data_IF_423008354157
#
_entry.id   IF_423008354157
#
_cell.length_a   1.000
_cell.length_b   1.000
_cell.length_c   1.000
_cell.angle_alpha   90.00
_cell.angle_beta   90.00
_cell.angle_gamma   90.00
#
_symmetry.space_group_name_H-M   'P 1'
#
loop_
_entity.id
_entity.type
_entity.pdbx_description
1 polymer ?
#
# COMPACT_ATOMS: atom_id res chain seq x y z
N UNK A 1 -3.14 -9.79 31.07
CA UNK A 1 -1.70 -10.19 29.88
C UNK A 1 -1.36 -9.06 29.70
N UNK A 2 0.00 -8.40 29.03
CA UNK A 2 0.54 -7.58 29.24
C UNK A 2 1.33 -6.80 28.25
N UNK A 3 0.96 -5.82 27.10
CA UNK A 3 1.29 -5.45 25.95
C UNK A 3 2.09 -4.31 25.82
N UNK A 4 2.83 -3.84 25.32
CA UNK A 4 3.04 -2.57 24.46
C UNK A 4 2.70 -2.17 23.14
N UNK A 5 2.11 -1.37 23.08
CA UNK A 5 1.95 -0.41 22.02
C UNK A 5 2.46 0.41 21.35
N UNK A 6 3.14 0.51 20.40
CA UNK A 6 4.13 1.41 19.58
C UNK A 6 3.59 2.35 18.31
N UNK A 7 4.21 3.75 18.72
CA UNK A 7 3.74 4.71 17.38
C UNK A 7 2.24 4.67 17.64
N UNK A 8 1.82 5.08 18.55
CA UNK A 8 -0.18 5.15 18.48
C UNK A 8 0.04 6.73 17.93
N UNK A 9 -0.92 6.18 16.56
CA UNK A 9 -1.20 7.11 16.38
C UNK A 9 -2.65 7.53 16.73
N UNK A 10 -2.89 9.34 16.27
CA UNK A 10 -4.07 10.02 16.75
C UNK A 10 -5.88 9.25 16.38
N UNK A 11 -5.42 8.92 14.94
CA UNK A 11 -6.41 8.01 14.26
C UNK A 11 -6.80 6.51 14.33
N UNK A 12 -5.63 6.15 15.45
CA UNK A 12 -5.73 4.68 16.00
C UNK A 12 -6.23 4.77 17.43
N UNK A 13 -6.54 5.66 18.25
CA UNK A 13 -6.75 5.76 19.08
C UNK A 13 -8.05 5.41 19.70
N UNK A 14 -9.17 6.22 19.27
CA UNK A 14 -10.60 5.65 19.22
C UNK A 14 -11.04 3.88 19.46
N UNK A 15 -9.93 3.53 18.14
CA UNK A 15 -10.43 1.74 17.64
C UNK A 15 -9.67 1.06 19.23
N UNK A 16 -8.47 1.37 19.75
CA UNK A 16 -7.56 1.16 20.57
C UNK A 16 -8.32 0.89 21.79
N UNK A 17 -8.90 2.03 22.11
CA UNK A 17 -10.12 2.40 23.56
C UNK A 17 -10.79 1.55 23.31
N UNK A 18 -11.83 1.29 22.00
CA UNK A 18 -12.51 0.65 21.87
C UNK A 18 -12.48 -1.19 22.69
N UNK A 19 -11.35 -1.37 21.63
CA UNK A 19 -10.98 -2.50 21.57
C UNK A 19 -10.32 -3.46 22.96
N UNK A 20 -9.90 -1.96 23.68
CA UNK A 20 -9.54 -2.30 25.38
C UNK A 20 -10.73 -2.70 26.47
N UNK A 21 -11.76 -1.73 26.02
CA UNK A 21 -13.23 -1.84 26.31
C UNK A 21 -13.92 -3.41 26.56
N UNK A 22 -13.68 -3.84 25.26
CA UNK A 22 -14.16 -5.52 24.83
C UNK A 22 -12.89 -6.47 25.54
N UNK A 23 -11.89 -6.27 26.10
CA UNK A 23 -10.87 -7.04 26.72
C UNK A 23 -10.27 -6.43 28.08
N UNK A 24 -10.81 -6.68 28.49
CA UNK A 24 -10.48 -6.15 29.94
C UNK A 24 -9.31 -7.29 30.61
N UNK A 25 -8.93 -8.05 30.10
CA UNK A 25 -7.65 -8.76 30.80
C UNK A 25 -6.81 -8.62 30.18
N UNK A 26 -6.85 -8.03 29.25
CA UNK A 26 -5.47 -7.03 28.82
C UNK A 26 -5.38 -6.04 29.23
N UNK A 27 -4.02 -5.61 29.65
CA UNK A 27 -3.48 -4.28 30.18
C UNK A 27 -2.28 -4.24 28.87
N UNK A 28 -2.02 -2.38 28.22
CA UNK A 28 -1.33 -1.93 27.10
C UNK A 28 -1.19 -0.96 27.68
N UNK A 29 0.13 -0.65 27.35
CA UNK A 29 1.10 0.39 27.60
C UNK A 29 1.05 1.08 26.28
N UNK A 30 0.41 2.61 26.07
CA UNK A 30 0.36 2.83 24.91
C UNK A 30 1.52 4.23 24.66
N UNK A 31 2.61 4.00 23.80
CA UNK A 31 3.72 4.55 23.45
C UNK A 31 3.31 5.41 21.77
N UNK A 32 3.60 6.64 21.90
CA UNK A 32 3.37 7.40 20.85
C UNK A 32 5.10 7.27 19.51
N UNK A 33 5.59 6.86 20.65
CA UNK A 33 7.07 6.81 20.06
C UNK A 33 7.37 5.17 19.51
N UNK A 34 8.38 5.15 18.67
CA UNK A 34 8.71 3.95 17.58
C UNK A 34 9.77 3.53 18.68
N UNK A 35 9.60 1.80 18.55
CA UNK A 35 10.53 0.55 19.74
C UNK A 35 11.34 0.89 18.77
N UNK A 36 12.94 1.30 19.68
CA UNK A 36 14.18 1.70 19.06
C UNK A 36 15.00 1.17 20.12
N UNK A 37 16.53 1.42 20.05
CA UNK A 37 17.33 0.74 21.15
C UNK A 37 17.31 1.46 22.46
N UNK A 38 17.02 2.92 22.29
CA UNK A 38 16.62 4.05 23.67
C UNK A 38 15.33 3.62 24.12
N UNK A 39 14.23 3.05 23.83
CA UNK A 39 13.34 2.87 24.32
C UNK A 39 12.81 1.44 24.27
N UNK A 40 13.77 0.57 24.04
CA UNK A 40 13.87 -1.04 24.55
C UNK A 40 13.39 -1.31 26.00
N UNK A 41 14.00 -0.91 26.97
CA UNK A 41 13.29 -0.76 28.21
C UNK A 41 11.81 -1.11 28.62
N UNK A 42 10.91 -0.05 27.54
CA UNK A 42 9.45 -0.09 27.81
C UNK A 42 9.31 -1.51 27.67
N UNK A 43 9.65 -2.69 26.94
CA UNK A 43 9.42 -3.76 26.81
C UNK A 43 9.19 -4.71 28.24
N UNK A 44 10.14 -4.14 29.43
CA UNK A 44 10.10 -5.18 30.45
C UNK A 44 8.99 -5.24 31.15
N UNK A 45 8.50 -6.89 31.49
CA UNK A 45 7.73 -7.33 31.77
C UNK A 45 6.53 -7.56 30.79
N UNK A 46 6.69 -7.13 29.45
CA UNK A 46 5.53 -7.22 28.52
C UNK A 46 5.69 -8.82 27.74
N UNK A 47 4.51 -9.25 27.69
CA UNK A 47 4.30 -10.57 26.31
C UNK A 47 4.18 -10.41 25.21
N UNK A 48 4.02 -8.81 24.80
CA UNK A 48 4.35 -8.89 23.18
C UNK A 48 4.19 -7.11 23.43
N UNK A 49 4.53 -7.12 21.68
CA UNK A 49 4.80 -6.08 21.44
C UNK A 49 3.84 -5.47 20.49
N UNK A 50 2.59 -4.36 19.68
CA UNK A 50 2.05 -4.34 18.97
C UNK A 50 2.63 -3.42 18.18
N UNK A 51 3.19 -3.37 16.82
CA UNK A 51 3.63 -2.15 16.20
C UNK A 51 3.38 -1.59 15.12
N UNK A 52 3.53 -0.14 14.97
CA UNK A 52 3.42 0.16 13.09
C UNK A 52 4.72 1.10 13.05
N UNK A 53 5.44 0.54 12.65
CA UNK A 53 7.12 1.88 12.38
C UNK A 53 7.49 1.44 10.47
N UNK A 54 8.36 2.02 9.86
CA UNK A 54 9.23 1.76 8.87
C UNK A 54 10.64 1.64 8.83
N UNK A 55 11.31 2.21 10.67
CA UNK A 55 12.37 1.41 10.28
C UNK A 55 12.47 0.33 11.22
N UNK A 56 13.94 -0.45 10.37
CA UNK A 56 14.04 -1.54 11.22
C UNK A 56 14.70 -1.56 12.34
N UNK A 57 14.61 -2.03 12.89
CA UNK A 57 15.02 -2.69 14.88
C UNK A 57 16.72 -2.93 14.67
N UNK A 58 17.18 -2.66 15.72
CA UNK A 58 18.33 -3.03 15.92
C UNK A 58 18.57 -4.24 16.47
N UNK A 59 20.02 -4.74 16.32
CA UNK A 59 19.66 -6.25 17.12
C UNK A 59 19.82 -6.56 18.48
N UNK A 60 19.95 -5.39 19.16
CA UNK A 60 19.66 -5.54 20.34
C UNK A 60 18.45 -5.54 20.84
N UNK A 61 17.23 -4.55 20.00
CA UNK A 61 16.03 -4.54 20.49
C UNK A 61 15.59 -6.03 20.53
N UNK A 62 15.90 -7.02 19.72
CA UNK A 62 15.38 -8.17 19.69
C UNK A 62 15.84 -9.04 20.71
N UNK A 63 17.16 -9.11 21.15
CA UNK A 63 17.93 -9.75 22.24
C UNK A 63 17.04 -9.15 23.30
N UNK A 64 17.17 -8.01 23.33
CA UNK A 64 16.09 -7.11 24.78
C UNK A 64 15.04 -8.27 25.06
N UNK A 65 14.15 -7.51 23.71
CA UNK A 65 12.66 -8.45 23.88
C UNK A 65 12.52 -10.34 24.14
N UNK A 66 13.32 -10.78 23.64
CA UNK A 66 13.94 -12.30 24.38
C UNK A 66 14.28 -12.34 25.76
N UNK A 67 15.41 -11.41 26.07
CA UNK A 67 15.47 -11.23 28.03
C UNK A 67 14.44 -11.15 28.61
N UNK A 68 13.40 -10.14 27.86
CA UNK A 68 12.05 -9.79 28.74
C UNK A 68 10.86 -11.18 28.74
N UNK A 69 11.38 -12.10 27.74
CA UNK A 69 9.94 -12.79 27.35
C UNK A 69 8.96 -12.67 26.84
N UNK A 70 9.21 -11.54 25.81
CA UNK A 70 8.36 -11.33 24.58
C UNK A 70 7.80 -12.39 23.71
N UNK A 71 6.88 -13.04 23.47
CA UNK A 71 6.67 -13.82 22.48
C UNK A 71 6.32 -13.62 21.39
N UNK A 72 5.79 -12.26 21.05
CA UNK A 72 5.02 -11.75 19.93
C UNK A 72 5.85 -10.42 19.66
N UNK A 73 5.88 -10.03 18.40
CA UNK A 73 5.92 -8.63 17.77
C UNK A 73 4.66 -8.56 16.99
N UNK A 74 3.74 -7.90 17.00
CA UNK A 74 2.81 -7.85 15.98
C UNK A 74 2.10 -6.17 15.52
N UNK A 75 2.75 -6.72 14.53
CA UNK A 75 2.79 -5.76 13.12
C UNK A 75 1.65 -5.40 12.88
N UNK A 76 1.10 -3.56 13.01
CA UNK A 76 -0.55 -2.99 12.17
C UNK A 76 -0.07 -2.88 10.73
N UNK A 77 0.55 -3.49 10.24
CA UNK A 77 0.69 -3.17 8.49
C UNK A 77 0.80 -4.71 7.94
N UNK A 78 0.32 -4.82 6.34
CA UNK A 78 0.55 -5.92 6.21
C UNK A 78 2.32 -5.83 5.40
N UNK A 79 2.84 -5.55 5.20
CA UNK A 79 4.45 -5.48 5.05
C UNK A 79 4.83 -5.58 6.03
N UNK A 80 6.17 -6.34 5.65
CA UNK A 80 7.26 -6.71 7.14
C UNK A 80 8.48 -6.68 6.42
N UNK A 81 8.76 -6.41 5.68
CA UNK A 81 10.02 -6.28 4.83
C UNK A 81 11.23 -5.17 5.73
N UNK A 82 10.80 -4.94 6.72
CA UNK A 82 11.88 -4.03 7.93
C UNK A 82 12.14 -4.91 9.00
N UNK A 83 11.77 -6.18 9.02
CA UNK A 83 12.06 -7.19 10.26
C UNK A 83 12.87 -8.21 9.82
N UNK A 84 13.47 -8.45 10.94
CA UNK A 84 14.48 -9.87 10.68
C UNK A 84 13.94 -10.85 11.01
N UNK A 85 13.13 -11.51 10.23
CA UNK A 85 12.30 -12.65 10.86
C UNK A 85 12.80 -13.75 10.92
N UNK A 86 13.88 -13.54 10.31
CA UNK A 86 14.60 -14.96 10.37
C UNK A 86 15.57 -15.23 12.07
N UNK A 87 16.15 -13.80 12.39
CA UNK A 87 16.63 -13.76 13.53
C UNK A 87 15.55 -13.89 14.37
N UNK A 88 14.34 -13.45 14.49
CA UNK A 88 13.15 -13.17 15.34
C UNK A 88 12.98 -14.93 15.51
N UNK A 89 12.55 -15.71 14.72
CA UNK A 89 12.54 -17.34 14.52
C UNK A 89 13.61 -18.09 15.45
N UNK A 90 15.06 -17.70 15.18
CA UNK A 90 16.14 -18.23 15.97
C UNK A 90 15.60 -17.93 17.44
N UNK A 91 15.36 -16.46 17.96
CA UNK A 91 15.01 -16.14 19.27
C UNK A 91 13.82 -16.75 19.78
N UNK A 92 13.25 -17.62 19.23
CA UNK A 92 11.62 -18.31 19.34
C UNK A 92 10.50 -17.05 19.29
N UNK A 93 11.12 -15.64 18.69
CA UNK A 93 9.62 -14.93 18.91
C UNK A 93 8.84 -14.78 17.77
N UNK A 94 7.48 -14.55 18.02
CA UNK A 94 6.81 -15.06 16.53
C UNK A 94 6.55 -13.32 16.18
N UNK A 95 6.42 -13.05 14.63
CA UNK A 95 5.80 -12.42 14.12
C UNK A 95 4.77 -12.17 13.47
N UNK A 96 3.80 -11.49 13.65
CA UNK A 96 2.31 -11.32 12.94
C UNK A 96 2.35 -10.36 12.35
N UNK A 97 1.52 -10.49 11.05
CA UNK A 97 0.99 -9.02 10.39
C UNK A 97 -0.59 -9.26 10.05
N UNK A 98 -1.11 -7.98 9.73
CA UNK A 98 -2.41 -8.02 9.29
C UNK A 98 -2.04 -7.87 7.67
N UNK A 99 -2.64 -9.08 7.10
CA UNK A 99 -2.71 -9.09 5.75
C UNK A 99 -4.19 -8.30 5.10
N UNK A 100 -5.40 -9.06 5.53
CA UNK A 100 -6.47 -8.46 5.16
C UNK A 100 -7.59 -7.31 5.62
N UNK A 101 -6.76 -6.11 6.10
CA UNK A 101 -7.07 -5.39 7.21
C UNK A 101 -8.25 -4.26 6.13
N UNK A 102 -8.40 -4.36 4.86
CA UNK A 102 -9.07 -3.50 3.67
C UNK A 102 -8.67 -3.33 2.30
N UNK A 103 -8.63 -4.56 1.54
CA UNK A 103 -8.28 -4.53 0.20
C UNK A 103 -9.35 -3.58 -0.43
N UNK A 104 -10.29 -3.48 0.01
CA UNK A 104 -11.32 -2.49 -0.76
C UNK A 104 -10.93 -1.23 -0.51
N UNK A 105 -10.41 -0.33 0.23
CA UNK A 105 -10.29 0.81 0.12
C UNK A 105 -8.64 1.07 -0.94
N UNK A 106 -7.94 0.22 -0.72
CA UNK A 106 -6.78 0.22 -1.84
C UNK A 106 -7.48 0.09 -3.48
N UNK A 107 -8.24 -0.82 -3.62
CA UNK A 107 -9.34 -0.41 -4.44
C UNK A 107 -9.74 0.21 -5.37
N UNK A 108 -10.46 0.89 -4.34
CA UNK A 108 -11.49 2.12 -4.57
C UNK A 108 -10.95 3.57 -4.46
N UNK A 109 -9.54 3.29 -3.63
CA UNK A 109 -8.20 4.76 -4.17
C UNK A 109 -8.29 4.71 -5.45
N UNK A 110 -7.79 3.86 -6.52
CA UNK A 110 -6.88 3.33 -7.41
C UNK A 110 -7.88 3.44 -8.29
N UNK A 111 -8.97 3.16 -8.30
CA UNK A 111 -10.35 3.30 -9.23
C UNK A 111 -10.91 4.81 -9.28
N UNK A 112 -10.51 5.81 -8.21
CA UNK A 112 -11.08 6.83 -7.78
C UNK A 112 -10.15 7.77 -9.14
N UNK A 113 -8.52 7.46 -8.38
CA UNK A 113 -7.66 8.13 -9.26
C UNK A 113 -7.17 7.89 -10.88
N UNK A 114 -7.89 6.76 -11.12
CA UNK A 114 -7.80 6.29 -12.71
C UNK A 114 -9.26 7.61 -13.49
N UNK A 115 -10.08 7.20 -12.58
CA UNK A 115 -11.55 8.32 -12.97
C UNK A 115 -10.69 9.57 -13.22
N UNK A 116 -10.26 10.08 -11.90
CA UNK A 116 -10.07 11.38 -11.81
C UNK A 116 -8.81 11.94 -12.99
N UNK A 117 -8.18 11.26 -13.31
CA UNK A 117 -6.82 11.43 -14.66
C UNK A 117 -7.70 11.08 -16.01
N UNK A 118 -8.72 9.72 -15.94
CA UNK A 118 -9.31 9.73 -17.32
C UNK A 118 -10.44 10.79 -17.65
N UNK A 119 -11.25 11.66 -16.69
CA UNK A 119 -11.70 12.57 -16.76
C UNK A 119 -11.34 13.90 -16.79
N UNK A 120 -9.61 14.43 -16.65
CA UNK A 120 -8.83 15.27 -16.97
C UNK A 120 -9.03 16.17 -15.85
N UNK A 121 -9.64 15.77 -14.55
CA UNK A 121 -10.13 16.72 -13.64
C UNK A 121 -9.31 17.51 -13.11
N UNK A 122 -8.14 17.34 -12.78
CA UNK A 122 -6.64 18.30 -12.90
C UNK A 122 -6.87 19.34 -13.47
N UNK A 123 -6.59 18.77 -14.87
CA UNK A 123 -6.42 20.41 -16.31
C UNK A 123 -8.13 20.98 -15.97
N UNK A 124 -9.37 20.54 -15.51
CA UNK A 124 -10.58 21.12 -16.07
C UNK A 124 -10.64 22.15 -14.62
N UNK A 125 -10.16 21.73 -13.40
CA UNK A 125 -10.18 22.27 -12.39
C UNK A 125 -8.93 23.52 -12.61
N UNK A 126 -8.06 23.37 -12.74
CA UNK A 126 -6.89 24.65 -13.47
C UNK A 126 -7.07 25.63 -14.34
N UNK A 127 -8.16 25.46 -15.21
CA UNK A 127 -8.93 26.12 -16.15
C UNK A 127 -9.74 26.68 -15.05
N UNK A 128 -10.94 26.41 -14.28
CA UNK A 128 -11.80 27.01 -13.49
C UNK A 128 -11.28 28.18 -12.97
N UNK A 129 -9.96 27.62 -11.73
CA UNK A 129 -8.81 29.01 -11.25
C UNK A 129 -8.73 29.87 -11.88
N UNK A 130 -8.18 30.01 -13.30
CA UNK A 130 -8.48 30.75 -14.17
C UNK A 130 -9.24 31.19 -14.78
N UNK A 131 -10.38 30.92 -14.33
CA UNK A 131 -12.03 31.50 -14.77
C UNK A 131 -12.07 31.19 -16.27
N UNK A 132 -11.36 30.10 -16.96
CA UNK A 132 -11.33 29.65 -18.03
C UNK A 132 -12.87 28.47 -18.13
N UNK A 133 -13.80 28.48 -18.55
CA UNK A 133 -14.64 27.80 -18.77
C UNK A 133 -15.21 27.19 -19.78
N UNK A 134 -14.37 27.26 -20.96
CA UNK A 134 -14.28 26.47 -22.43
C UNK A 134 -14.08 25.46 -22.59
N UNK A 135 -14.76 24.79 -22.99
CA UNK A 135 -14.80 23.44 -23.57
C UNK A 135 -13.94 23.55 -24.96
N UNK A 136 -12.70 22.56 -24.66
CA UNK A 136 -11.47 22.61 -25.69
C UNK A 136 -10.99 20.88 -25.55
N UNK A 137 -10.69 20.39 -26.86
CA UNK A 137 -9.66 19.17 -27.21
C UNK A 137 -8.79 18.39 -25.92
N UNK A 138 -8.14 19.39 -24.77
CA UNK A 138 -7.26 18.69 -24.01
C UNK A 138 -7.97 18.54 -23.03
N UNK A 139 -9.30 18.76 -22.65
CA UNK A 139 -10.30 18.01 -22.01
C UNK A 139 -11.12 17.23 -21.91
N UNK A 140 -11.14 17.07 -23.55
CA UNK A 140 -12.09 15.59 -23.74
C UNK A 140 -11.38 13.93 -22.96
N UNK A 141 -12.94 13.64 -22.68
CA UNK A 141 -12.17 12.44 -21.89
C UNK A 141 -13.21 10.80 -22.45
N UNK A 142 -12.20 10.03 -22.33
CA UNK A 142 -13.16 8.94 -22.63
C UNK A 142 -13.72 8.43 -21.98
N UNK A 143 -15.40 7.51 -21.95
CA UNK A 143 -15.99 6.66 -20.83
C UNK A 143 -15.44 5.64 -20.94
N UNK A 144 -15.50 5.21 -19.76
CA UNK A 144 -14.95 4.07 -19.07
C UNK A 144 -14.99 2.93 -19.64
N UNK A 145 -16.13 2.64 -19.81
CA UNK A 145 -17.55 1.64 -20.33
C UNK A 145 -16.91 1.17 -21.70
N UNK A 146 -16.24 2.11 -22.44
CA UNK A 146 -15.10 1.44 -23.96
C UNK A 146 -13.81 1.14 -23.62
N UNK A 147 -13.49 1.45 -22.26
CA UNK A 147 -11.87 1.22 -21.96
C UNK A 147 -11.55 -0.32 -21.40
N UNK A 148 -10.62 -1.48 -21.69
CA UNK A 148 -9.90 -2.36 -21.76
C UNK A 148 -9.42 -2.14 -20.53
N UNK A 149 -9.42 -2.40 -18.59
CA UNK A 149 -8.39 -2.24 -17.91
C UNK A 149 -7.80 -3.71 -17.62
N UNK A 150 -6.51 -3.20 -17.93
CA UNK A 150 -5.38 -5.02 -17.23
C UNK A 150 -5.05 -4.84 -15.91
N UNK A 151 -5.66 -6.00 -15.37
CA UNK A 151 -4.96 -6.06 -13.88
C UNK A 151 -3.86 -6.83 -13.64
N UNK A 152 -2.31 -6.58 -13.45
CA UNK A 152 -1.49 -7.23 -13.33
C UNK A 152 -1.36 -7.89 -11.72
N UNK A 153 -1.50 -8.80 -11.10
CA UNK A 153 -1.41 -9.34 -9.63
C UNK A 153 -2.94 -9.81 -9.54
N UNK A 154 -3.50 -10.31 -9.54
CA UNK A 154 -5.13 -10.78 -9.06
C UNK A 154 -5.39 -11.44 -7.95
N UNK A 155 -4.47 -11.18 -7.05
CA UNK A 155 -4.80 -11.33 -5.35
C UNK A 155 -5.75 -10.86 -4.97
N UNK A 156 -6.16 -10.29 -3.86
CA UNK A 156 -7.20 -9.85 -2.78
C UNK A 156 -7.50 -8.70 -3.17
N UNK A 157 -6.79 -7.87 -3.43
CA UNK A 157 -6.41 -6.14 -4.04
C UNK A 157 -7.19 -6.05 -5.54
N UNK A 158 -6.17 -7.14 -6.53
CA UNK A 158 -6.14 -6.44 -8.13
C UNK A 158 -7.47 -7.53 -7.96
N UNK A 159 -8.08 -8.64 -7.34
CA UNK A 159 -9.38 -8.68 -7.69
C UNK A 159 -10.53 -7.43 -7.60
N UNK A 160 -10.39 -7.41 -6.08
CA UNK A 160 -10.93 -5.77 -5.70
C UNK A 160 -11.23 -4.85 -6.62
N UNK A 161 -10.09 -4.31 -7.31
CA UNK A 161 -10.03 -3.41 -8.32
C UNK A 161 -10.81 -3.89 -9.55
N UNK A 162 -10.57 -5.23 -10.18
CA UNK A 162 -11.25 -5.68 -11.09
C UNK A 162 -12.75 -5.49 -10.92
N UNK A 163 -13.34 -6.32 -9.87
CA UNK A 163 -14.46 -6.31 -9.39
C UNK A 163 -15.17 -4.85 -9.89
N UNK A 164 -14.39 -3.56 -8.94
CA UNK A 164 -14.86 -2.03 -9.24
C UNK A 164 -14.66 -1.61 -10.29
N UNK A 165 -13.99 -1.73 -11.38
CA UNK A 165 -13.73 -1.51 -12.54
C UNK A 165 -14.73 -2.41 -13.50
N UNK A 166 -14.92 -3.55 -13.16
CA UNK A 166 -16.23 -4.03 -14.11
C UNK A 166 -17.70 -3.71 -13.79
N UNK A 167 -17.77 -3.62 -12.19
CA UNK A 167 -18.82 -2.60 -11.96
C UNK A 167 -19.28 -1.52 -12.78
N UNK A 168 -18.13 -0.74 -13.18
CA UNK A 168 -18.60 0.71 -13.60
C UNK A 168 -18.43 0.49 -15.31
N UNK A 169 -18.41 -0.89 -15.84
CA UNK A 169 -18.59 -1.61 -17.48
C UNK A 169 -17.71 -1.76 -18.27
N UNK A 170 -16.23 -1.67 -17.35
CA UNK A 170 -15.19 -1.88 -18.37
C UNK A 170 -14.92 -2.98 -18.79
N UNK A 171 -14.46 -3.69 -19.74
CA UNK A 171 -13.68 -4.57 -19.53
C UNK A 171 -12.79 -4.79 -19.54
N UNK A 172 -12.39 -6.30 -18.45
CA UNK A 172 -11.18 -6.27 -17.21
C UNK A 172 -10.46 -7.18 -18.08
N UNK A 173 -9.28 -7.31 -18.09
CA UNK A 173 -8.89 -8.64 -18.02
C UNK A 173 -7.91 -8.51 -17.32
N UNK A 174 -6.31 -9.79 -16.75
CA UNK A 174 -5.40 -9.87 -15.82
C UNK A 174 -4.95 -10.95 -15.92
N UNK A 175 -3.25 -10.66 -15.12
CA UNK A 175 -2.51 -11.44 -15.42
C UNK A 175 -2.54 -11.84 -14.18
N UNK A 176 -1.82 -13.35 -13.69
CA UNK A 176 -1.32 -13.69 -12.52
C UNK A 176 -0.22 -14.73 -12.64
N UNK A 177 0.44 -15.18 -12.10
CA UNK A 177 1.63 -16.06 -12.17
C UNK A 177 0.83 -17.69 -11.37
N UNK A 178 -0.43 -17.11 -10.49
CA UNK A 178 -1.22 -18.18 -10.21
C UNK A 178 -2.71 -17.99 -9.71
N UNK A 179 -3.65 -17.69 -11.74
CA UNK A 179 -4.65 -17.96 -11.67
C UNK A 179 -5.84 -18.11 -10.60
N UNK A 180 -6.75 -17.81 -9.77
CA UNK A 180 -7.80 -18.10 -9.71
C UNK A 180 -9.19 -18.26 -9.95
N UNK A 181 -10.15 -18.72 -9.47
CA UNK A 181 -11.47 -19.25 -10.07
C UNK A 181 -12.13 -17.73 -9.70
N UNK A 182 -12.13 -17.20 -8.35
CA UNK A 182 -12.41 -16.13 -7.52
C UNK A 182 -12.17 -15.17 -8.81
N UNK A 183 -10.77 -15.09 -9.12
CA UNK A 183 -10.34 -13.86 -9.86
C UNK A 183 -11.69 -13.82 -11.67
N UNK A 184 -11.44 -15.51 -11.83
CA UNK A 184 -12.35 -15.17 -13.32
C UNK A 184 -13.90 -15.05 -13.10
N UNK A 185 -14.93 -14.65 -12.11
CA UNK A 185 -15.85 -14.32 -11.67
C UNK A 185 -16.08 -12.75 -12.44
N UNK A 186 -14.48 -12.29 -12.08
CA UNK A 186 -14.77 -10.57 -12.58
C UNK A 186 -13.82 -10.32 -13.50
N UNK A 187 -12.87 -11.07 -13.84
CA UNK A 187 -11.82 -10.84 -15.03
C UNK A 187 -11.72 -11.79 -15.53
N UNK A 188 -11.03 -11.88 -17.21
CA UNK A 188 -10.67 -12.42 -18.20
C UNK A 188 -9.08 -12.92 -18.27
N UNK A 189 -8.51 -13.98 -18.13
CA UNK A 189 -6.87 -13.86 -18.01
C UNK A 189 -6.81 -13.40 -19.53
N UNK A 190 -5.55 -13.09 -19.23
CA UNK A 190 -4.32 -13.49 -20.71
C UNK A 190 -3.02 -14.39 -20.29
N UNK A 191 -2.87 -14.95 -21.38
CA UNK A 191 -1.31 -15.33 -20.95
C UNK A 191 -0.47 -15.28 -20.98
N UNK A 192 -0.18 -13.82 -21.07
CA UNK A 192 0.91 -13.05 -20.80
C UNK A 192 0.98 -11.49 -20.34
N UNK A 193 2.21 -11.07 -19.35
CA UNK A 193 1.77 -9.63 -19.17
C UNK A 193 2.11 -8.53 -20.69
N UNK A 194 2.70 -9.28 -22.05
CA UNK A 194 2.83 -8.34 -22.82
C UNK A 194 1.65 -8.36 -23.81
N UNK A 195 0.59 -9.47 -23.42
CA UNK A 195 -0.86 -9.33 -24.10
C UNK A 195 -1.47 -8.34 -23.28
N UNK A 196 -1.17 -8.40 -21.96
CA UNK A 196 -2.34 -7.40 -20.76
C UNK A 196 -1.44 -6.44 -21.32
N UNK A 197 -0.33 -5.87 -21.48
CA UNK A 197 -0.14 -4.10 -21.83
C UNK A 197 -0.71 -3.74 -23.16
N UNK A 198 -0.65 -4.90 -23.95
CA UNK A 198 -1.09 -4.26 -25.62
C UNK A 198 -2.47 -4.14 -25.75
N UNK A 199 -3.53 -4.72 -24.89
CA UNK A 199 -5.01 -4.92 -24.64
C UNK A 199 -5.49 -3.33 -24.13
N UNK A 200 -4.69 -2.99 -23.43
CA UNK A 200 -5.26 -2.25 -21.77
C UNK A 200 -5.07 -1.15 -22.02
N UNK A 201 -6.18 0.03 -21.84
CA UNK A 201 -6.48 1.09 -21.89
C UNK A 201 -5.80 2.29 -20.23
N UNK A 202 -6.02 0.91 -19.18
CA UNK A 202 -5.65 1.25 -18.01
C UNK A 202 -4.80 0.01 -17.40
N UNK A 203 -3.63 0.11 -16.94
CA UNK A 203 -3.11 -0.87 -16.70
C UNK A 203 -2.56 -0.43 -14.98
N UNK A 204 -3.37 -1.25 -14.04
CA UNK A 204 -2.88 -1.06 -12.54
C UNK A 204 -2.34 -2.78 -12.06
N UNK A 205 -1.43 -2.66 -11.40
CA UNK A 205 -0.30 -3.32 -10.64
C UNK A 205 -0.47 -3.95 -9.02
N UNK A 206 -1.03 -4.89 -8.87
CA UNK A 206 -0.80 -5.73 -7.79
C UNK A 206 -0.02 -7.06 -6.95
N UNK A 207 1.29 -6.40 -7.75
CA UNK A 207 2.15 -7.79 -7.37
C UNK A 207 2.54 -7.05 -6.24
N UNK A 208 3.38 -8.18 -5.59
CA UNK A 208 4.48 -7.82 -4.65
C UNK A 208 5.97 -7.63 -4.88
N UNK A 209 6.53 -6.65 -4.23
CA UNK A 209 7.94 -6.17 -4.18
C UNK A 209 8.76 -7.45 -4.10
N UNK A 210 9.32 -7.92 -4.93
CA UNK A 210 10.69 -8.72 -4.66
C UNK A 210 12.13 -8.55 -5.43
N UNK A 211 12.88 -8.87 -4.98
CA UNK A 211 14.22 -8.47 -5.74
C UNK A 211 13.95 -8.82 -7.31
N UNK A 212 13.62 -9.55 -7.83
CA UNK A 212 13.30 -9.82 -9.33
C UNK A 212 12.35 -8.69 -10.16
N UNK A 213 11.65 -7.98 -9.03
CA UNK A 213 10.64 -7.72 -9.57
C UNK A 213 10.97 -5.42 -9.97
N UNK A 214 12.42 -5.49 -9.01
CA UNK A 214 12.75 -4.13 -8.75
C UNK A 214 13.17 -3.65 -10.17
N UNK A 215 12.33 -2.19 -10.70
CA UNK A 215 11.71 -1.74 -11.59
C UNK A 215 11.05 -2.33 -12.83
N UNK A 216 10.77 -3.68 -12.84
CA UNK A 216 9.98 -4.05 -13.56
C UNK A 216 9.01 -3.43 -14.58
N UNK A 217 8.90 -2.17 -13.89
CA UNK A 217 7.89 -1.56 -14.88
C UNK A 217 8.89 0.02 -15.15
N UNK A 218 9.55 -0.43 -16.31
CA UNK A 218 10.03 0.82 -16.97
C UNK A 218 10.07 0.81 -18.26
N UNK A 219 10.87 1.37 -18.88
CA UNK A 219 10.60 1.71 -20.46
C UNK A 219 10.35 0.96 -21.41
N UNK A 220 10.72 -0.40 -21.43
CA UNK A 220 10.20 -1.70 -22.19
C UNK A 220 8.42 -2.01 -21.64
N UNK A 221 8.37 -1.70 -20.61
CA UNK A 221 7.26 -2.44 -20.51
C UNK A 221 5.74 -1.25 -20.57
N UNK A 222 6.76 0.05 -20.78
CA UNK A 222 5.63 1.29 -21.07
C UNK A 222 5.79 1.23 -22.50
N UNK A 223 6.75 0.80 -23.15
CA UNK A 223 6.44 0.68 -25.35
C UNK A 223 5.57 0.05 -25.79
N UNK A 224 5.38 -1.52 -24.88
CA UNK A 224 4.28 -2.53 -24.67
C UNK A 224 3.15 -2.22 -24.70
N UNK A 225 2.69 -0.90 -24.17
CA UNK A 225 1.19 -0.57 -23.35
C UNK A 225 0.57 1.01 -24.57
N UNK A 226 -0.81 0.60 -24.86
CA UNK A 226 -1.74 1.33 -25.83
C UNK A 226 -0.90 3.11 -25.38
N UNK A 227 -1.31 3.67 -26.34
CA UNK A 227 -0.44 5.17 -26.33
C UNK A 227 -2.05 6.07 -26.24
N UNK A 228 -1.71 6.80 -25.33
CA UNK A 228 -2.32 7.41 -24.29
C UNK A 228 -2.99 6.53 -23.58
N UNK A 229 -2.70 5.15 -22.61
CA UNK A 229 -2.71 4.68 -21.61
C UNK A 229 -2.62 5.34 -20.31
N UNK A 230 -3.57 4.84 -19.42
CA UNK A 230 -3.05 5.22 -17.85
C UNK A 230 -2.38 4.01 -17.08
N UNK A 231 -1.45 4.49 -16.46
CA UNK A 231 -1.01 3.42 -15.03
C UNK A 231 -1.01 3.95 -13.66
N UNK A 232 -1.27 3.19 -13.05
CA UNK A 232 -1.87 2.95 -11.65
C UNK A 232 -0.86 2.18 -11.50
N UNK A 233 -0.14 2.67 -10.01
CA UNK A 233 0.36 1.79 -9.09
C UNK A 233 -0.22 2.28 -7.68
N UNK A 234 -0.38 1.03 -6.62
CA UNK A 234 -1.01 1.53 -5.11
C UNK A 234 -0.17 0.28 -4.28
N UNK A 235 0.98 -0.80 -5.15
CA UNK A 235 1.74 -1.49 -4.42
C UNK A 235 2.89 -1.25 -3.90
N UNK A 236 3.90 -0.84 -4.50
CA UNK A 236 4.90 -0.72 -4.11
C UNK A 236 5.98 0.24 -4.86
N UNK A 237 6.85 1.31 -4.71
CA UNK A 237 7.11 2.05 -5.35
C UNK A 237 8.71 1.77 -5.99
N UNK A 238 9.05 1.01 -5.11
CA UNK A 238 10.42 -0.09 -6.09
C UNK A 238 10.06 -0.94 -7.44
N UNK A 239 8.84 -0.91 -6.96
CA UNK A 239 8.30 -1.96 -8.35
C UNK A 239 8.59 -1.20 -10.14
N UNK A 240 9.03 0.31 -9.53
CA UNK A 240 8.33 1.24 -10.87
C UNK A 240 9.85 2.38 -10.86
N UNK A 241 10.65 2.13 -12.06
CA UNK A 241 11.13 3.43 -12.29
C UNK A 241 10.73 4.52 -12.43
N UNK A 242 10.42 5.19 -11.68
CA UNK A 242 9.78 6.89 -11.41
C UNK A 242 10.63 7.42 -13.16
N UNK A 243 11.88 7.40 -13.14
CA UNK A 243 12.14 8.25 -14.35
C UNK A 243 11.48 7.49 -15.57
N UNK A 244 10.97 6.30 -15.75
CA UNK A 244 10.53 5.72 -17.38
C UNK A 244 9.12 6.34 -16.84
N UNK A 245 8.27 6.64 -16.07
CA UNK A 245 7.06 7.10 -15.99
C UNK A 245 7.17 8.53 -16.53
N UNK A 246 8.16 9.15 -16.13
CA UNK A 246 8.37 10.71 -16.39
C UNK A 246 8.01 10.62 -18.14
N UNK A 247 9.20 9.96 -18.67
CA UNK A 247 9.55 9.71 -20.02
C UNK A 247 8.04 8.92 -21.04
N UNK A 248 7.34 8.06 -20.10
CA UNK A 248 6.90 7.75 -20.77
C UNK A 248 5.18 9.00 -20.98
N UNK A 249 4.91 9.72 -19.95
CA UNK A 249 4.29 11.00 -20.26
C UNK A 249 4.83 11.99 -20.84
N UNK A 250 5.83 12.32 -20.78
CA UNK A 250 6.59 13.21 -21.98
C UNK A 250 5.89 12.96 -23.43
N UNK A 251 6.58 11.74 -23.83
CA UNK A 251 6.58 10.89 -24.82
C UNK A 251 4.59 11.15 -25.55
N UNK A 252 3.92 11.23 -24.49
CA UNK A 252 2.26 10.89 -25.11
C UNK A 252 2.43 9.23 -25.05
N UNK A 253 2.52 8.47 -24.66
CA UNK A 253 2.61 7.12 -24.10
C UNK A 253 1.39 7.10 -22.71
N UNK A 254 1.64 7.62 -22.52
CA UNK A 254 0.78 7.80 -21.33
C UNK A 254 0.13 8.96 -21.19
N UNK A 255 -1.35 9.20 -20.88
CA UNK A 255 -2.42 10.32 -20.60
C UNK A 255 -1.72 10.14 -19.44
N UNK A 256 -1.38 9.73 -18.53
CA UNK A 256 -1.20 10.29 -17.18
C UNK A 256 -1.05 8.68 -15.91
N UNK A 257 -0.58 9.43 -14.55
CA UNK A 257 -0.28 8.26 -13.91
C UNK A 257 -0.70 8.08 -12.57
N UNK A 258 -1.23 7.17 -11.93
CA UNK A 258 -1.44 7.82 -10.59
C UNK A 258 -0.15 6.61 -9.80
N UNK A 259 0.37 6.98 -8.55
CA UNK A 259 1.27 6.62 -7.85
C UNK A 259 0.94 7.27 -6.60
N UNK A 260 0.46 6.16 -6.04
CA UNK A 260 0.19 6.17 -4.36
C UNK A 260 1.45 5.71 -2.99
N UNK A 261 2.35 5.26 -4.23
CA UNK A 261 4.03 4.98 -3.80
C UNK A 261 5.21 5.80 -4.63
N UNK A 262 5.83 5.61 -3.67
CA UNK A 262 7.03 5.93 -4.61
C UNK A 262 8.65 5.38 -4.48
N UNK A 263 9.49 5.13 -5.13
CA UNK A 263 10.43 4.16 -4.87
C UNK A 263 11.97 4.69 -3.90
N UNK A 264 11.67 6.06 -3.03
CA UNK A 264 12.46 6.76 -2.26
C UNK A 264 11.34 6.81 -1.25
N UNK A 265 10.03 6.78 -1.07
CA UNK A 265 9.26 7.18 0.12
C UNK A 265 9.67 7.31 1.13
N UNK A 266 10.39 6.09 1.88
CA UNK A 266 10.89 6.31 3.30
C UNK A 266 11.29 6.83 4.17
N UNK A 267 11.65 8.13 3.06
CA UNK A 267 12.75 8.78 3.80
C UNK A 267 11.54 10.43 4.26
N UNK A 268 10.49 10.17 3.09
CA UNK A 268 9.25 11.43 3.46
C UNK A 268 7.98 11.31 4.18
N UNK A 269 7.59 9.92 3.69
CA UNK A 269 6.03 9.33 4.01
C UNK A 269 6.25 8.34 5.48
N UNK A 270 5.37 8.65 6.82
CA UNK A 270 4.22 10.17 6.84
C UNK A 270 5.01 11.09 7.49
N UNK A 271 5.88 12.08 6.64
CA UNK A 271 6.43 12.70 7.61
C UNK A 271 6.17 13.88 7.28
N UNK A 272 5.89 15.09 7.91
CA UNK A 272 5.53 16.63 7.31
C UNK A 272 7.14 17.42 7.37
N UNK A 273 6.95 17.91 5.48
CA UNK A 273 8.18 18.64 5.14
C UNK A 273 7.52 19.84 5.06
N UNK A 274 6.21 20.56 5.09
CA UNK A 274 5.57 21.64 5.12
C UNK A 274 6.64 23.25 5.25
N UNK A 275 7.08 22.89 6.66
CA UNK A 275 8.37 24.06 7.30
C UNK A 275 9.68 23.24 6.92
N UNK A 276 10.03 22.62 6.55
CA UNK A 276 11.26 21.83 6.11
C UNK A 276 12.25 21.75 4.64
N UNK A 277 13.30 22.26 4.43
CA UNK A 277 13.83 21.90 2.79
C UNK A 277 13.50 20.50 2.69
N UNK A 278 12.76 20.55 1.19
CA UNK A 278 12.67 19.14 0.52
C UNK A 278 13.52 18.58 -0.50
N UNK A 279 14.45 18.19 -0.82
CA UNK A 279 15.08 17.75 -1.80
C UNK A 279 15.42 16.89 -2.72
N UNK A 280 14.31 16.12 -2.63
CA UNK A 280 13.85 15.50 -3.95
C UNK A 280 13.45 16.12 -5.02
N UNK A 281 14.42 16.07 -5.73
CA UNK A 281 13.94 17.05 -7.13
C UNK A 281 12.60 15.58 -8.43
N UNK A 282 13.17 14.69 -7.98
CA UNK A 282 12.38 13.46 -9.09
C UNK A 282 10.88 13.66 -8.41
N UNK A 283 10.87 13.26 -6.82
CA UNK A 283 9.38 13.18 -6.31
C UNK A 283 8.71 14.90 -6.05
N UNK A 284 9.49 15.80 -6.32
CA UNK A 284 8.73 17.29 -7.06
C UNK A 284 8.40 17.49 -7.70
N UNK A 285 8.80 16.53 -9.31
CA UNK A 285 9.15 16.72 -10.61
C UNK A 285 7.47 15.64 -10.27
N UNK A 286 7.55 14.51 -9.76
CA UNK A 286 5.82 13.89 -9.70
C UNK A 286 4.59 14.70 -9.15
N UNK A 287 4.75 15.11 -8.00
CA UNK A 287 4.21 16.43 -7.83
C UNK A 287 3.15 17.27 -8.09
N UNK A 288 4.48 18.07 -9.26
CA UNK A 288 4.42 19.38 -9.85
C UNK A 288 3.31 19.19 -11.50
N UNK A 289 3.41 18.06 -11.84
CA UNK A 289 2.72 17.61 -13.00
C UNK A 289 1.34 17.38 -12.58
N UNK A 290 0.38 18.03 -13.36
CA UNK A 290 -1.26 18.22 -13.94
C UNK A 290 -1.68 16.60 -14.24
N UNK A 291 -0.44 15.54 -15.21
CA UNK A 291 -0.80 14.56 -15.83
C UNK A 291 -0.47 13.12 -14.74
N UNK A 292 0.15 13.34 -13.52
CA UNK A 292 -0.01 12.51 -12.37
C UNK A 292 -0.56 12.99 -11.40
N UNK A 293 -1.26 11.50 -10.82
CA UNK A 293 -1.81 11.96 -9.52
C UNK A 293 -0.98 10.98 -8.44
N UNK A 294 -0.43 11.84 -7.50
CA UNK A 294 0.86 11.34 -6.71
C UNK A 294 0.19 11.32 -4.88
N UNK A 295 -0.27 10.06 -3.98
CA UNK A 295 -0.84 10.05 -2.85
C UNK A 295 0.51 9.56 -2.11
N UNK A 296 0.66 9.98 -1.03
CA UNK A 296 1.68 9.83 -0.02
C UNK A 296 1.19 8.25 0.70
N UNK A 297 0.93 7.21 0.06
CA UNK A 297 1.50 5.95 0.42
C UNK A 297 -0.35 5.69 1.63
N UNK A 298 -1.38 6.51 1.06
CA UNK A 298 -3.06 6.73 1.86
C UNK A 298 -3.79 5.89 0.73
N UNK A 299 -3.55 4.98 0.07
CA UNK A 299 -4.77 3.94 -0.60
C UNK A 299 -5.15 3.11 0.42
N UNK A 300 -4.36 2.62 1.40
CA UNK A 300 -5.36 1.83 2.60
C UNK A 300 -5.91 2.46 3.52
N UNK A 301 -5.99 4.09 3.93
CA UNK A 301 -5.96 4.77 4.69
C UNK A 301 -7.81 5.42 5.01
N UNK A 302 -8.52 4.17 5.57
CA UNK A 302 -9.64 4.80 5.88
C UNK A 302 -9.97 4.33 6.67
N UNK A 303 -11.39 4.44 7.23
CA UNK A 303 -11.91 3.98 8.76
C UNK A 303 -11.69 2.66 8.88
N UNK A 304 -12.83 2.27 8.10
CA UNK A 304 -12.31 0.32 7.89
C UNK A 304 -11.33 -0.22 7.95
N UNK A 305 -9.72 -0.14 7.33
CA UNK A 305 -8.43 -0.25 7.29
C UNK A 305 -7.74 0.17 8.96
N UNK A 306 -8.25 1.49 9.18
CA UNK A 306 -7.42 1.39 10.10
C UNK A 306 -7.91 0.76 11.74
N UNK A 307 -9.49 0.65 11.66
CA UNK A 307 -9.57 -0.40 12.91
C UNK A 307 -9.70 -1.40 12.54
N UNK A 308 -9.30 -2.19 11.33
CA UNK A 308 -9.33 -3.78 11.13
C UNK A 308 -7.69 -4.11 11.30
N UNK A 309 -7.21 -2.74 10.91
CA UNK A 309 -5.17 -3.11 11.22
C UNK A 309 -4.58 -3.19 13.07
N UNK A 310 -5.73 -2.07 13.34
CA UNK A 310 -5.54 -2.02 15.17
C UNK A 310 -6.12 -3.38 15.90
N UNK A 311 -7.02 -3.70 15.21
CA UNK A 311 -7.93 -5.00 15.90
C UNK A 311 -7.54 -6.32 15.14
N UNK A 312 -6.80 -6.26 14.69
CA UNK A 312 -6.07 -7.60 13.87
C UNK A 312 -4.89 -7.46 14.05
N UNK A 313 -4.00 -6.84 14.30
CA UNK A 313 -2.57 -6.97 15.24
C UNK A 313 -2.61 -7.53 16.43
N UNK A 314 -3.89 -6.66 17.75
CA UNK A 314 -3.82 -6.96 18.33
C UNK A 314 -4.47 -7.95 19.61
N UNK A 315 -5.72 -8.40 18.33
CA UNK A 315 -5.92 -10.35 17.93
C UNK A 315 -4.90 -10.94 18.23
N UNK A 316 -4.12 -10.85 17.13
CA UNK A 316 -2.90 -11.53 16.32
C UNK A 316 -2.05 -12.12 18.18
N UNK A 317 -1.55 -10.72 18.58
CA UNK A 317 -0.61 -10.47 19.74
C UNK A 317 -1.57 -11.92 21.00
N UNK A 318 -2.37 -11.65 21.68
CA UNK A 318 -3.21 -12.16 22.49
C UNK A 318 -3.78 -13.77 21.84
N UNK A 319 -3.52 -14.12 21.06
CA UNK A 319 -3.71 -15.36 20.18
C UNK A 319 -2.77 -15.96 20.34
N UNK A 320 -1.55 -15.39 19.90
CA UNK A 320 -0.17 -16.25 20.20
C UNK A 320 0.78 -15.91 21.66
N UNK A 321 0.27 -15.22 22.57
CA UNK A 321 0.53 -15.41 23.46
C UNK A 321 -0.02 -16.51 24.32
N UNK A 322 -1.60 -17.18 23.96
CA UNK A 322 -2.95 -17.50 24.48
C UNK A 322 -2.32 -19.08 24.03
N UNK A 323 -2.28 -19.27 23.03
CA UNK A 323 -2.24 -21.01 22.19
C UNK A 323 -1.15 -21.30 21.71
N UNK A 324 0.13 -19.77 21.60
CA UNK A 324 1.65 -20.35 21.10
C UNK A 324 1.65 -20.35 19.17
N UNK A 325 0.53 -19.96 18.82
CA UNK A 325 0.17 -20.01 17.36
C UNK A 325 -0.60 -18.38 17.17
N UNK A 326 -0.98 -18.74 15.42
CA UNK A 326 -1.92 -17.53 15.10
C UNK A 326 -1.75 -18.07 13.27
N UNK A 327 -2.72 -17.98 12.34
CA UNK A 327 -2.37 -17.99 11.34
C UNK A 327 -2.35 -16.66 10.75
N UNK A 328 -1.88 -15.63 11.63
CA UNK A 328 -0.79 -14.57 11.39
C UNK A 328 0.57 -14.78 11.34
N UNK A 329 0.77 -15.77 11.92
CA UNK A 329 2.51 -15.95 12.01
C UNK A 329 2.89 -15.98 10.61
N UNK A 330 4.46 -14.72 10.56
CA UNK A 330 5.00 -14.84 8.31
C UNK A 330 6.16 -15.46 9.22
N UNK A 331 6.90 -15.76 9.86
CA UNK A 331 8.56 -16.28 10.29
C UNK A 331 7.92 -17.24 10.87
N UNK A 332 7.25 -18.36 10.65
CA UNK A 332 7.20 -20.35 10.92
C UNK A 332 8.68 -20.77 9.74
#
# INVERSE_FOLDING_TARGET
MKLALFNLREDERPFVDAWLKEHPEVEVDLHEGELQAETKHLLEGKQGAVMFQNRPFAKEVYDYAKEQGVKVIANRMAGFDIYDIKYMRELGINMTNVTRYSPNAIAEHVVTTVLYISRNIRKILNNVERHDFTWNKNIISRELRTLTVGVLGTGNIGRQAATLFKGLGCKVIGYDLYPSDAAREVLTYVDSIDELLAQSDVVTIHVPATKEYTHMVNDEFFSKMKDGSIFANAARGILVDTKAVIRALDSGKLLGASLDVYENEGNYVPKDFSNKEFNDKLMQELIDRDDIVYTPHTAFYAETAVKNLVEGALNAAVEVITTGDSPNIVNR
#
